data_IF_522960231887
#
_entry.id   IF_522960231887
#
_cell.length_a   1.000
_cell.length_b   1.000
_cell.length_c   1.000
_cell.angle_alpha   90.00
_cell.angle_beta   90.00
_cell.angle_gamma   90.00
#
_symmetry.space_group_name_H-M   'P 1'
#
loop_
_entity.id
_entity.type
_entity.pdbx_description
1 polymer ?
#
# COMPACT_ATOMS: atom_id res chain seq x y z
N UNK A 1 27.93 21.49 6.30
CA UNK A 1 28.27 20.24 5.92
C UNK A 1 27.81 19.44 7.20
N UNK A 2 26.70 19.83 8.11
CA UNK A 2 26.28 18.71 8.87
C UNK A 2 24.71 18.57 9.12
N UNK A 3 23.95 19.47 8.23
CA UNK A 3 22.41 19.33 8.19
C UNK A 3 22.80 18.68 6.94
N UNK A 4 23.12 18.42 5.86
CA UNK A 4 22.84 17.11 4.95
C UNK A 4 23.22 15.91 5.12
N UNK A 5 24.46 15.61 5.87
CA UNK A 5 25.11 14.26 5.97
C UNK A 5 23.93 13.52 6.77
N UNK A 6 23.14 13.50 7.80
CA UNK A 6 22.46 13.22 8.38
C UNK A 6 21.13 13.54 8.23
N UNK A 7 20.42 14.29 6.97
CA UNK A 7 19.22 14.46 6.91
C UNK A 7 17.89 13.40 6.76
N UNK A 8 18.73 12.04 6.30
CA UNK A 8 18.12 11.23 5.52
C UNK A 8 17.69 10.47 6.69
N UNK A 9 18.47 10.03 8.24
CA UNK A 9 18.19 9.01 8.62
C UNK A 9 17.46 10.04 10.12
N UNK A 10 17.57 11.59 10.40
CA UNK A 10 16.66 11.50 11.39
C UNK A 10 15.89 12.49 11.27
N UNK A 11 14.89 12.07 10.24
CA UNK A 11 13.37 12.65 9.76
C UNK A 11 12.73 11.53 9.09
N UNK A 12 11.70 11.15 10.08
CA UNK A 12 10.65 10.42 9.76
C UNK A 12 9.79 11.47 8.68
N UNK A 13 9.65 10.88 7.55
CA UNK A 13 8.90 11.94 6.36
C UNK A 13 7.50 10.92 6.42
N UNK A 14 6.24 11.28 6.36
CA UNK A 14 4.97 10.92 6.34
C UNK A 14 4.49 10.65 4.79
N UNK A 15 4.25 9.62 4.41
CA UNK A 15 4.35 9.61 3.08
C UNK A 15 3.01 9.94 2.74
N UNK A 16 2.10 10.79 3.59
CA UNK A 16 0.65 11.18 3.05
C UNK A 16 0.41 12.61 3.67
N UNK A 17 1.47 13.32 4.53
CA UNK A 17 1.28 14.28 4.75
C UNK A 17 1.57 15.55 3.97
N UNK A 18 0.83 16.68 4.18
CA UNK A 18 1.16 17.92 3.07
C UNK A 18 1.76 18.71 3.76
N UNK A 19 3.13 19.40 4.23
CA UNK A 19 4.07 20.22 4.41
C UNK A 19 4.18 21.49 3.75
N UNK A 20 3.58 21.81 2.82
CA UNK A 20 4.08 22.76 1.92
C UNK A 20 2.93 24.31 2.52
N UNK A 21 3.49 25.10 1.97
CA UNK A 21 2.56 26.60 2.23
C UNK A 21 1.07 25.99 1.73
N UNK A 22 0.29 27.03 2.32
CA UNK A 22 -1.26 27.14 2.12
C UNK A 22 -1.30 27.49 1.26
N UNK A 23 -0.49 28.77 0.21
CA UNK A 23 -0.95 28.42 -1.31
C UNK A 23 -0.72 27.88 -2.09
N UNK A 24 0.51 27.26 -2.05
CA UNK A 24 0.39 25.85 -2.52
C UNK A 24 -0.51 24.90 -2.31
N UNK A 25 -0.88 24.43 -1.49
CA UNK A 25 -1.93 23.45 -0.47
C UNK A 25 -3.59 24.07 -1.64
N UNK A 26 -3.44 25.20 -1.54
CA UNK A 26 -4.49 25.98 -1.98
C UNK A 26 -4.97 25.38 -3.76
N UNK A 27 -3.85 25.58 -4.11
CA UNK A 27 -3.13 26.17 -5.75
C UNK A 27 -3.41 24.20 -6.44
N UNK A 28 -3.27 23.55 -5.21
CA UNK A 28 -2.90 22.07 -5.78
C UNK A 28 -4.47 21.10 -5.17
N UNK A 29 -5.75 21.65 -5.39
CA UNK A 29 -6.79 21.87 -4.89
C UNK A 29 -6.93 21.47 -3.44
N UNK A 30 -6.75 22.02 -2.33
CA UNK A 30 -6.71 21.92 -1.36
C UNK A 30 -7.45 20.73 -0.96
N UNK A 31 -6.69 19.47 -0.88
CA UNK A 31 -6.61 18.08 -0.50
C UNK A 31 -6.50 18.12 1.22
N UNK A 32 -7.68 17.70 1.71
CA UNK A 32 -7.65 16.85 2.92
C UNK A 32 -6.64 15.64 2.66
N UNK A 33 -6.25 15.36 3.90
CA UNK A 33 -4.99 13.97 4.16
C UNK A 33 -6.21 12.79 3.60
N UNK A 34 -7.51 12.73 3.78
CA UNK A 34 -8.39 11.87 3.61
C UNK A 34 -8.24 11.52 2.19
N UNK A 35 -8.16 12.73 1.22
CA UNK A 35 -8.26 12.77 -0.44
C UNK A 35 -7.01 12.09 -0.43
N UNK A 36 -6.03 12.27 -0.20
CA UNK A 36 -4.56 12.13 -0.39
C UNK A 36 -4.40 11.11 -0.14
N UNK A 37 -4.67 10.05 1.22
CA UNK A 37 -4.87 8.62 1.19
C UNK A 37 -5.17 7.88 0.58
N UNK A 38 -6.32 8.45 -0.05
CA UNK A 38 -7.37 7.79 -1.20
C UNK A 38 -6.34 7.95 -2.24
N UNK A 39 -5.84 8.91 -3.06
CA UNK A 39 -5.31 8.49 -3.78
C UNK A 39 -4.12 7.85 -4.48
N UNK A 40 -3.51 7.46 -3.13
CA UNK A 40 -1.83 6.69 -2.63
C UNK A 40 -2.78 5.50 -2.38
N UNK A 41 -3.39 4.69 -2.28
CA UNK A 41 -3.54 3.63 -2.10
C UNK A 41 -4.11 2.94 -3.35
N UNK A 42 -4.92 3.90 -3.90
CA UNK A 42 -5.27 3.45 -5.42
C UNK A 42 -4.03 3.41 -6.32
N UNK A 43 -3.23 4.53 -6.40
CA UNK A 43 -2.25 4.17 -7.09
C UNK A 43 -1.02 3.06 -6.89
N UNK A 44 -1.00 3.02 -5.45
CA UNK A 44 0.04 1.38 -5.10
C UNK A 44 -0.52 0.26 -5.73
N UNK A 45 -2.46 0.17 -5.55
CA UNK A 45 -2.85 -1.33 -6.48
C UNK A 45 -2.35 -0.52 -7.40
N UNK A 46 -2.55 0.39 -8.13
CA UNK A 46 -2.52 0.21 -9.65
C UNK A 46 -1.24 0.48 -10.22
N UNK A 47 -0.26 0.05 -9.26
CA UNK A 47 1.24 0.05 -9.76
C UNK A 47 1.59 -1.46 -9.23
N UNK A 48 0.66 -2.23 -8.62
CA UNK A 48 1.42 -3.35 -7.83
C UNK A 48 1.36 -4.38 -8.74
N UNK A 49 2.93 -5.25 -9.06
CA UNK A 49 3.51 -6.20 -9.31
C UNK A 49 3.12 -7.52 -8.98
N UNK A 50 2.70 -8.37 -8.22
CA UNK A 50 3.07 -9.93 -7.89
C UNK A 50 4.31 -10.48 -8.16
N UNK A 51 4.72 -10.58 -6.73
CA UNK A 51 6.15 -11.61 -7.17
C UNK A 51 5.90 -12.45 -7.63
N UNK A 52 7.38 -12.96 -8.87
CA UNK A 52 6.64 -14.40 -9.06
C UNK A 52 6.67 -15.47 -7.93
N UNK A 53 5.47 -16.42 -8.19
CA UNK A 53 5.69 -17.46 -7.53
C UNK A 53 6.19 -18.48 -8.07
N UNK A 54 7.08 -19.93 -7.67
CA UNK A 54 6.77 -20.99 -8.51
C UNK A 54 5.31 -21.88 -8.99
N UNK A 55 5.18 -21.96 -9.72
CA UNK A 55 4.08 -22.50 -10.40
C UNK A 55 3.46 -23.87 -9.53
N UNK A 56 4.49 -24.64 -9.54
CA UNK A 56 4.32 -25.65 -8.69
C UNK A 56 3.99 -25.43 -6.84
N UNK A 57 4.80 -24.70 -6.62
CA UNK A 57 4.24 -24.39 -5.05
C UNK A 57 2.84 -23.82 -5.27
N UNK A 58 2.12 -22.60 -5.63
CA UNK A 58 1.35 -22.03 -6.63
C UNK A 58 -0.52 -23.37 -6.49
N UNK A 59 0.18 -24.19 -7.30
CA UNK A 59 -0.56 -25.28 -7.86
C UNK A 59 -0.50 -26.30 -6.07
N UNK A 60 0.21 -26.34 -5.78
CA UNK A 60 0.25 -27.44 -3.90
C UNK A 60 -0.84 -26.61 -3.21
N UNK A 61 -0.07 -25.51 -2.82
CA UNK A 61 -1.56 -24.08 -2.06
C UNK A 61 -2.84 -24.14 -2.30
N UNK A 62 -2.66 -24.11 -3.60
CA UNK A 62 -4.65 -24.30 -4.25
C UNK A 62 -4.90 -25.48 -3.69
N UNK A 63 -4.37 -26.79 -3.85
CA UNK A 63 -4.98 -27.85 -3.89
C UNK A 63 -5.11 -28.36 -2.39
N UNK A 64 -4.44 -27.77 -1.30
CA UNK A 64 -4.59 -28.02 0.06
C UNK A 64 -5.65 -27.08 0.57
N UNK A 65 -5.99 -25.76 -0.12
CA UNK A 65 -7.25 -24.73 0.26
C UNK A 65 -8.20 -25.60 -0.13
N UNK A 66 -8.55 -26.25 -1.35
CA UNK A 66 -9.72 -26.69 -1.85
C UNK A 66 -9.85 -28.26 -1.07
N UNK A 67 -9.12 -28.82 -0.62
CA UNK A 67 -9.36 -30.02 0.16
C UNK A 67 -9.85 -29.57 1.53
N UNK A 68 -9.31 -28.35 2.19
CA UNK A 68 -9.82 -27.62 3.26
C UNK A 68 -10.92 -27.31 3.48
N UNK A 69 -11.78 -26.67 2.36
CA UNK A 69 -12.95 -26.20 1.99
C UNK A 69 -13.90 -27.27 2.08
N UNK A 70 -13.34 -28.10 1.42
CA UNK A 70 -14.25 -29.81 1.48
C UNK A 70 -14.53 -30.30 2.73
N UNK A 71 -13.60 -29.83 3.71
CA UNK A 71 -13.43 -30.38 5.35
C UNK A 71 -14.02 -29.64 6.17
N UNK A 72 -14.54 -28.41 5.74
CA UNK A 72 -15.46 -27.36 6.44
C UNK A 72 -17.01 -27.78 6.37
N UNK A 73 -17.77 -27.59 6.76
CA UNK A 73 -19.73 -27.34 6.39
C UNK A 73 -19.69 -26.12 5.85
N UNK A 74 -20.15 -25.67 4.57
CA UNK A 74 -20.59 -24.70 3.99
C UNK A 74 -21.58 -23.84 4.91
N UNK A 75 -20.30 -22.90 5.62
CA UNK A 75 -20.83 -21.91 6.41
C UNK A 75 -21.58 -20.62 5.87
N UNK A 76 -22.80 -20.88 5.71
CA UNK A 76 -23.69 -20.00 5.45
C UNK A 76 -23.61 -18.63 4.78
N UNK A 77 -23.58 -18.29 3.63
CA UNK A 77 -23.82 -16.87 3.42
C UNK A 77 -24.89 -16.20 3.67
#
# INVERSE_FOLDING_TARGET
QHTQDNFETAFWRSAVADNNSFEQWQSDGSKDIVVRANERWKAMLASYEAPPLDPAIDEALNAFIAKKKESLPDGIG
#
